data_IF_596309004163
#
_entry.id   IF_596309004163
#
_cell.length_a   1.000
_cell.length_b   1.000
_cell.length_c   1.000
_cell.angle_alpha   90.00
_cell.angle_beta   90.00
_cell.angle_gamma   90.00
#
_symmetry.space_group_name_H-M   'P 1'
#
loop_
_entity.id
_entity.type
_entity.pdbx_description
1 polymer ?
#
# COMPACT_ATOMS: atom_id res chain seq x y z
N UNK A 1 33.85 18.60 -12.47
CA UNK A 1 34.05 19.54 -11.51
C UNK A 1 33.30 19.88 -10.80
N UNK A 2 31.70 19.64 -10.57
CA UNK A 2 30.11 20.10 -10.24
C UNK A 2 29.60 19.06 -9.44
N UNK A 3 29.91 17.69 -9.63
CA UNK A 3 29.22 16.69 -8.92
C UNK A 3 29.67 16.15 -8.11
N UNK A 4 31.08 16.79 -7.40
CA UNK A 4 31.47 16.16 -5.96
C UNK A 4 30.97 17.20 -4.69
N UNK A 5 30.35 18.26 -4.92
CA UNK A 5 29.65 19.25 -3.65
C UNK A 5 28.57 18.84 -3.08
N UNK A 6 27.50 18.21 -3.81
CA UNK A 6 26.55 17.61 -3.47
C UNK A 6 26.21 16.82 -2.44
N UNK A 7 27.60 15.89 -2.44
CA UNK A 7 27.43 15.05 -1.68
C UNK A 7 28.24 15.05 0.09
N UNK A 8 29.03 16.00 -0.23
CA UNK A 8 29.64 16.51 1.48
C UNK A 8 28.08 17.04 2.47
N UNK A 9 27.24 18.07 2.04
CA UNK A 9 26.17 18.60 2.88
C UNK A 9 25.53 17.48 3.78
N UNK A 10 25.16 15.97 3.30
CA UNK A 10 24.66 15.00 4.39
C UNK A 10 25.52 14.58 5.55
N UNK A 11 26.75 14.47 4.98
CA UNK A 11 27.83 13.86 5.95
C UNK A 11 27.94 15.21 7.20
N UNK A 12 28.44 16.50 7.08
CA UNK A 12 27.93 17.25 7.93
C UNK A 12 26.75 17.88 8.73
N UNK A 13 25.85 17.56 7.87
CA UNK A 13 24.19 17.63 9.13
C UNK A 13 24.52 16.17 10.37
N UNK A 14 24.78 15.18 9.60
CA UNK A 14 24.98 13.80 10.31
C UNK A 14 25.75 14.03 11.65
N UNK A 15 27.10 14.41 11.30
CA UNK A 15 27.88 15.09 12.02
C UNK A 15 27.86 15.97 13.28
N UNK A 16 27.18 16.77 12.69
CA UNK A 16 26.60 18.00 13.74
C UNK A 16 25.30 17.36 14.36
N UNK A 17 24.29 17.00 14.56
CA UNK A 17 23.39 15.90 15.04
C UNK A 17 24.04 14.78 16.17
N UNK A 18 25.21 14.36 15.83
CA UNK A 18 26.01 13.69 16.79
C UNK A 18 26.29 14.42 17.66
N UNK A 19 26.97 15.69 17.42
CA UNK A 19 27.65 16.45 18.19
C UNK A 19 26.27 17.22 19.32
N UNK A 20 25.38 17.61 18.87
CA UNK A 20 24.05 18.19 19.71
C UNK A 20 23.29 16.81 20.30
N UNK A 21 23.42 16.17 19.84
CA UNK A 21 23.04 14.76 20.92
C UNK A 21 24.40 14.70 22.27
N UNK A 22 25.25 14.59 22.09
CA UNK A 22 26.26 14.38 22.85
C UNK A 22 26.38 15.45 23.57
N UNK A 23 26.26 17.05 23.17
CA UNK A 23 25.41 18.11 24.18
C UNK A 23 24.63 17.77 24.84
N UNK A 24 23.81 17.23 24.17
CA UNK A 24 22.60 17.02 25.06
C UNK A 24 22.94 15.67 26.27
N UNK A 25 23.70 15.17 26.11
CA UNK A 25 23.63 13.97 26.77
C UNK A 25 25.00 14.20 28.55
N UNK A 26 25.59 15.38 27.90
CA UNK A 26 26.40 16.29 28.72
C UNK A 26 25.95 17.23 29.26
N UNK A 27 25.61 18.19 29.09
CA UNK A 27 24.61 19.41 29.84
C UNK A 27 23.45 19.08 30.65
N UNK A 28 22.98 17.66 30.72
CA UNK A 28 21.95 16.82 31.09
C UNK A 28 22.28 16.19 32.53
N UNK A 29 22.62 17.08 33.61
CA UNK A 29 22.50 16.87 34.97
C UNK A 29 20.86 16.14 36.02
N UNK A 30 20.14 16.34 34.56
CA UNK A 30 18.65 16.00 35.18
C UNK A 30 18.10 15.40 34.11
N UNK A 31 17.24 14.28 34.42
CA UNK A 31 15.74 13.41 33.75
C UNK A 31 15.97 13.39 32.87
N UNK A 32 16.37 12.85 31.32
CA UNK A 32 16.22 12.69 30.07
C UNK A 32 14.56 12.39 29.75
N UNK A 33 13.91 13.67 29.47
CA UNK A 33 12.78 13.95 28.86
C UNK A 33 12.18 13.06 27.82
N UNK A 34 10.80 12.68 28.07
CA UNK A 34 10.21 11.86 26.85
C UNK A 34 10.65 12.71 25.43
N UNK A 35 10.36 12.58 24.42
CA UNK A 35 10.11 13.47 23.48
C UNK A 35 9.76 12.57 21.49
N UNK A 36 8.66 13.11 21.19
CA UNK A 36 7.93 12.08 20.13
C UNK A 36 8.76 12.62 18.68
N UNK A 37 8.59 11.43 18.11
CA UNK A 37 9.44 11.29 17.18
C UNK A 37 8.96 11.64 15.62
N UNK A 38 9.64 13.04 14.91
CA UNK A 38 9.86 13.10 13.78
C UNK A 38 9.58 12.22 12.85
N UNK A 39 10.98 11.04 12.70
CA UNK A 39 11.07 9.72 11.86
C UNK A 39 11.09 8.97 11.99
N UNK A 40 10.99 7.97 11.65
CA UNK A 40 11.64 6.76 11.74
C UNK A 40 12.23 5.79 10.82
N UNK A 41 13.06 5.30 11.38
CA UNK A 41 13.95 4.23 10.26
C UNK A 41 13.12 2.68 10.16
N UNK A 42 12.68 2.70 8.50
CA UNK A 42 11.60 1.45 8.57
C UNK A 42 12.99 0.88 7.48
N UNK A 43 12.73 -0.91 7.42
CA UNK A 43 13.79 -1.44 7.39
C UNK A 43 12.43 -2.64 6.52
N UNK A 44 12.52 -2.93 4.44
CA UNK A 44 12.19 -3.64 3.84
C UNK A 44 12.77 -4.43 3.47
N UNK A 45 12.06 -6.03 4.55
CA UNK A 45 13.21 -7.12 4.30
C UNK A 45 12.42 -7.74 2.99
N UNK A 46 12.96 -8.20 2.09
CA UNK A 46 12.54 -8.87 0.50
C UNK A 46 13.16 -10.46 0.76
N UNK A 47 11.86 -11.38 0.88
CA UNK A 47 12.68 -12.76 1.19
C UNK A 47 12.29 -13.89 -0.34
N UNK A 48 12.93 -14.22 -0.70
CA UNK A 48 12.88 -15.41 -1.93
C UNK A 48 11.49 -16.30 -1.23
N UNK A 49 11.52 -17.39 -2.30
CA UNK A 49 10.69 -18.37 -2.51
C UNK A 49 11.37 -19.22 -1.24
N UNK A 50 12.77 -19.65 -1.30
CA UNK A 50 13.85 -20.26 -0.30
C UNK A 50 13.38 -19.56 0.91
N UNK A 51 12.75 -18.89 1.54
CA UNK A 51 12.90 -18.20 2.16
C UNK A 51 14.25 -17.42 2.79
N UNK A 52 15.43 -17.00 2.24
CA UNK A 52 16.56 -16.20 2.03
C UNK A 52 15.73 -14.56 1.99
N UNK A 53 16.85 -13.76 2.61
CA UNK A 53 16.48 -12.44 2.54
C UNK A 53 17.49 -11.99 1.25
N UNK A 54 17.08 -11.77 0.31
CA UNK A 54 17.55 -11.31 -1.00
C UNK A 54 17.82 -10.01 -1.04
N UNK A 55 17.14 -9.12 0.15
CA UNK A 55 17.32 -7.60 -0.06
C UNK A 55 16.98 -6.95 1.21
N UNK A 56 17.54 -5.83 1.75
CA UNK A 56 17.01 -5.39 2.70
C UNK A 56 17.58 -3.64 2.32
N UNK A 57 16.13 -3.05 2.38
CA UNK A 57 16.37 -1.49 2.10
C UNK A 57 15.88 -0.56 3.43
N UNK A 58 16.33 0.53 3.37
CA UNK A 58 16.31 1.37 4.72
C UNK A 58 16.41 2.49 4.18
N UNK A 59 14.94 2.90 4.61
CA UNK A 59 14.20 4.61 4.25
C UNK A 59 13.72 5.01 5.98
N UNK A 60 14.07 6.47 5.67
CA UNK A 60 13.22 6.98 6.90
C UNK A 60 11.94 7.33 6.75
N UNK A 61 11.16 7.63 7.20
CA UNK A 61 9.35 7.37 6.99
C UNK A 61 9.35 8.68 8.22
N UNK A 62 8.63 10.04 7.41
CA UNK A 62 8.30 10.77 8.39
C UNK A 62 7.29 10.66 9.20
N UNK A 63 6.56 11.01 10.41
CA UNK A 63 5.81 11.33 11.05
C UNK A 63 4.95 12.06 11.58
N UNK A 64 3.66 12.27 11.32
CA UNK A 64 3.01 12.89 12.24
C UNK A 64 3.24 13.39 13.71
N UNK A 65 3.31 14.46 14.27
CA UNK A 65 3.90 14.70 15.79
C UNK A 65 2.44 14.75 16.75
N UNK A 66 2.10 14.08 17.45
CA UNK A 66 1.26 14.57 18.17
C UNK A 66 1.47 14.78 19.77
N UNK A 67 0.54 15.25 20.85
CA UNK A 67 0.82 15.40 22.39
C UNK A 67 1.71 14.60 22.72
N UNK A 68 1.16 13.43 22.61
CA UNK A 68 1.69 11.94 23.42
C UNK A 68 2.85 11.15 22.69
N UNK A 69 3.01 11.48 21.46
CA UNK A 69 3.93 10.65 20.62
C UNK A 69 3.70 11.62 19.33
N UNK A 70 3.96 9.97 18.18
CA UNK A 70 3.68 10.41 16.58
C UNK A 70 2.81 9.18 15.81
N UNK A 71 2.11 9.76 15.20
CA UNK A 71 1.21 8.63 14.74
C UNK A 71 1.65 8.46 13.00
N UNK A 72 1.52 7.65 11.92
CA UNK A 72 1.51 7.19 11.03
C UNK A 72 0.31 6.43 10.55
N UNK A 73 -0.33 7.55 9.56
CA UNK A 73 -1.38 7.11 9.12
C UNK A 73 -1.66 6.15 8.09
N UNK A 74 -2.85 5.32 8.59
CA UNK A 74 -2.92 3.97 7.55
C UNK A 74 -2.92 4.32 6.12
N UNK A 75 -3.47 5.54 5.62
CA UNK A 75 -3.17 5.92 4.30
C UNK A 75 -1.92 6.01 3.14
N UNK A 76 -0.89 6.51 4.29
CA UNK A 76 0.49 6.58 4.24
C UNK A 76 0.92 5.26 4.28
N UNK A 77 0.82 4.25 5.17
CA UNK A 77 1.06 3.21 5.41
C UNK A 77 0.85 1.98 4.51
N UNK A 78 -0.09 2.18 3.56
CA UNK A 78 -0.88 1.42 2.57
C UNK A 78 -0.03 2.16 1.01
N UNK A 79 0.10 3.32 1.24
CA UNK A 79 0.90 3.77 -0.25
C UNK A 79 2.54 3.05 0.17
N UNK A 80 3.01 3.35 1.07
CA UNK A 80 4.43 2.67 1.48
C UNK A 80 4.25 1.04 1.01
N UNK A 81 3.42 0.46 1.69
CA UNK A 81 3.26 -1.01 1.24
C UNK A 81 3.17 -1.12 -0.30
N UNK A 82 2.16 -0.49 -1.26
CA UNK A 82 2.14 -0.32 -2.56
C UNK A 82 3.24 -0.32 -3.10
N UNK A 83 3.81 0.88 -2.76
CA UNK A 83 5.19 1.78 -3.34
C UNK A 83 6.29 0.53 -3.97
N UNK A 84 6.38 -0.25 -2.45
CA UNK A 84 7.83 -1.13 -2.41
C UNK A 84 7.42 -2.39 -2.71
N UNK A 85 5.97 -2.53 -3.47
CA UNK A 85 5.56 -3.98 -3.90
C UNK A 85 6.53 -4.30 -5.53
N UNK A 86 7.20 -5.26 -5.37
CA UNK A 86 8.33 -5.61 -6.79
C UNK A 86 7.27 -6.72 -7.70
N UNK A 87 7.37 -6.15 -8.92
CA UNK A 87 6.58 -6.74 -9.65
C UNK A 87 7.60 -7.30 -10.75
N UNK A 88 8.23 -8.72 -10.78
CA UNK A 88 8.97 -8.63 -12.14
C UNK A 88 8.38 -10.08 -12.70
N UNK A 89 8.92 -10.00 -14.28
CA UNK A 89 8.29 -10.86 -15.22
C UNK A 89 7.46 -12.12 -14.53
N UNK A 90 8.82 -12.72 -13.81
CA UNK A 90 8.66 -14.06 -13.05
C UNK A 90 8.07 -14.56 -11.83
N UNK A 91 8.44 -13.20 -11.01
CA UNK A 91 7.67 -13.01 -9.80
C UNK A 91 7.71 -11.73 -9.02
N UNK A 92 6.00 -11.89 -8.13
CA UNK A 92 5.79 -11.13 -7.33
C UNK A 92 6.05 -11.28 -5.83
N UNK A 93 6.96 -10.03 -4.97
CA UNK A 93 6.85 -9.54 -4.01
C UNK A 93 5.69 -9.19 -3.24
N UNK A 94 5.04 -9.66 -2.56
CA UNK A 94 3.54 -9.64 -1.49
C UNK A 94 4.15 -9.25 -0.09
N UNK A 95 3.41 -8.20 0.45
CA UNK A 95 3.30 -8.15 1.80
C UNK A 95 2.82 -8.98 2.64
N UNK A 96 3.94 -9.47 3.51
CA UNK A 96 3.92 -10.23 4.32
C UNK A 96 3.15 -9.85 5.54
N UNK A 97 4.26 -9.27 6.27
CA UNK A 97 3.91 -8.67 7.60
C UNK A 97 4.51 -7.04 8.17
N UNK A 98 3.86 -6.37 8.70
CA UNK A 98 4.74 -5.33 9.26
C UNK A 98 4.52 -5.76 10.82
N UNK A 99 6.26 -5.37 11.54
CA UNK A 99 6.45 -5.41 12.89
C UNK A 99 7.10 -3.64 13.53
N UNK A 100 6.29 -3.35 14.45
CA UNK A 100 6.94 -2.35 15.22
C UNK A 100 8.04 -2.73 16.46
N UNK A 101 8.81 -2.19 16.49
CA UNK A 101 9.95 -1.50 17.78
C UNK A 101 9.75 -0.69 18.59
N UNK A 102 9.54 -0.22 19.47
CA UNK A 102 9.14 0.76 19.76
C UNK A 102 9.49 0.66 21.50
N UNK A 103 10.85 1.48 21.61
CA UNK A 103 10.87 1.50 23.49
C UNK A 103 10.78 2.66 24.12
N UNK A 104 9.83 2.84 24.90
CA UNK A 104 9.20 3.99 25.47
C UNK A 104 9.42 4.01 27.07
N UNK A 105 10.49 3.94 26.95
CA UNK A 105 11.03 3.45 28.55
C UNK A 105 11.54 5.05 28.65
N UNK A 106 10.81 5.58 30.04
CA UNK A 106 11.36 7.15 30.28
C UNK A 106 12.77 6.48 30.79
N UNK A 107 13.61 7.39 30.85
CA UNK A 107 15.02 7.80 31.95
C UNK A 107 15.14 7.15 33.26
N UNK A 108 14.02 7.76 33.71
CA UNK A 108 14.02 6.87 35.53
C UNK A 108 14.03 5.21 35.23
N UNK A 109 13.46 4.61 34.54
CA UNK A 109 13.23 3.60 34.63
C UNK A 109 14.77 2.24 33.64
N UNK A 110 15.63 2.93 33.25
CA UNK A 110 16.39 2.73 32.36
C UNK A 110 17.26 1.70 33.07
N UNK A 111 17.32 2.00 34.31
CA UNK A 111 18.75 1.23 35.10
C UNK A 111 17.80 -0.19 35.29
N UNK A 112 16.06 -0.33 35.80
CA UNK A 112 15.74 -1.10 36.11
C UNK A 112 15.16 -2.22 34.80
N UNK A 113 15.02 -1.60 33.87
CA UNK A 113 15.02 -2.22 31.98
C UNK A 113 16.55 -3.19 31.74
N UNK A 114 17.44 -2.60 32.03
CA UNK A 114 18.89 -3.02 31.76
C UNK A 114 19.16 -4.23 33.12
N UNK A 115 18.67 -3.94 33.90
CA UNK A 115 18.94 -5.35 35.05
C UNK A 115 17.47 -6.48 34.41
N UNK A 116 16.50 -6.21 33.58
CA UNK A 116 15.57 -7.02 33.37
C UNK A 116 16.44 -8.61 31.96
N UNK A 117 16.39 -9.53 32.81
CA UNK A 117 17.08 -10.67 31.83
C UNK A 117 15.45 -11.55 31.39
N UNK A 118 14.41 -11.83 31.30
CA UNK A 118 13.06 -11.95 30.65
C UNK A 118 13.05 -11.19 29.64
N UNK A 119 13.83 -11.55 28.05
CA UNK A 119 14.11 -11.21 26.76
C UNK A 119 12.41 -11.36 26.62
N UNK A 120 11.62 -12.34 26.95
CA UNK A 120 10.23 -12.64 26.44
C UNK A 120 9.27 -11.22 26.57
N UNK A 121 9.79 -11.01 27.97
CA UNK A 121 8.68 -10.09 28.46
C UNK A 121 8.91 -8.08 27.69
N UNK A 122 10.39 -8.38 27.58
CA UNK A 122 11.13 -7.50 26.70
C UNK A 122 10.30 -7.50 25.14
N UNK A 123 10.38 -8.58 24.20
CA UNK A 123 9.67 -8.59 23.19
C UNK A 123 8.38 -8.55 23.20
N UNK A 124 7.53 -9.03 24.23
CA UNK A 124 5.97 -8.53 24.08
C UNK A 124 5.77 -7.08 24.65
N UNK A 125 6.75 -6.46 25.18
CA UNK A 125 6.64 -5.26 25.88
C UNK A 125 6.75 -4.31 24.23
N UNK A 126 8.07 -4.03 23.59
CA UNK A 126 8.38 -2.98 22.62
C UNK A 126 8.12 -3.86 21.21
N UNK A 127 8.26 -5.11 21.10
CA UNK A 127 7.99 -5.64 19.25
C UNK A 127 6.42 -6.03 19.61
N UNK A 128 5.67 -5.13 18.63
CA UNK A 128 4.56 -5.57 18.44
C UNK A 128 3.98 -5.42 16.73
N UNK A 129 3.53 -6.53 16.29
CA UNK A 129 3.31 -7.00 15.12
C UNK A 129 1.56 -5.83 15.08
N UNK A 130 1.46 -5.03 13.41
CA UNK A 130 1.11 -4.10 13.29
C UNK A 130 -0.10 -4.34 12.09
N UNK A 131 -1.71 -3.85 12.11
CA UNK A 131 -2.04 -3.99 11.25
C UNK A 131 -2.19 -3.27 10.19
N UNK A 132 -1.60 -3.39 9.09
CA UNK A 132 -1.76 -2.55 8.07
C UNK A 132 -2.66 -1.39 7.75
N UNK A 133 -4.10 -1.55 8.22
CA UNK A 133 -5.33 -0.99 7.61
C UNK A 133 -5.41 0.10 8.97
N UNK A 134 -4.76 -0.28 10.12
CA UNK A 134 -5.21 0.86 11.08
C UNK A 134 -3.83 2.13 11.34
N UNK A 135 -4.01 3.29 11.74
CA UNK A 135 -3.16 3.85 12.24
C UNK A 135 -2.29 3.31 13.15
N UNK A 136 -1.19 4.00 12.96
CA UNK A 136 0.09 3.13 14.05
C UNK A 136 0.44 4.17 14.44
N UNK A 137 0.35 3.95 15.96
CA UNK A 137 0.99 4.70 17.28
C UNK A 137 2.29 4.67 17.79
N UNK A 138 2.95 5.71 17.62
CA UNK A 138 4.52 5.73 18.08
C UNK A 138 5.41 6.31 19.60
N UNK A 139 5.02 5.70 20.32
CA UNK A 139 5.22 6.45 22.04
C UNK A 139 6.44 7.36 21.96
N UNK A 140 5.82 8.13 22.94
CA UNK A 140 7.07 8.99 22.80
C UNK A 140 8.17 8.35 23.71
N UNK A 141 9.14 8.29 23.70
CA UNK A 141 10.82 7.76 23.85
C UNK A 141 11.91 8.93 23.68
N UNK A 142 12.89 8.60 24.76
CA UNK A 142 14.02 9.55 24.82
C UNK A 142 14.62 9.05 23.85
N UNK A 143 15.21 10.58 22.88
CA UNK A 143 15.94 10.50 21.98
C UNK A 143 17.00 9.53 21.54
N UNK A 144 17.86 8.86 22.70
CA UNK A 144 18.75 7.77 22.54
C UNK A 144 17.80 6.25 21.59
N UNK A 145 16.72 6.59 21.86
CA UNK A 145 15.67 5.53 21.52
C UNK A 145 15.55 5.71 20.02
N UNK A 146 14.96 6.52 19.70
CA UNK A 146 14.84 7.00 18.33
C UNK A 146 15.63 6.40 17.19
N UNK A 147 17.32 6.53 17.46
CA UNK A 147 17.97 5.78 16.35
C UNK A 147 17.27 4.05 16.27
N UNK A 148 16.78 3.44 17.89
CA UNK A 148 17.06 1.70 17.84
C UNK A 148 15.45 1.99 17.11
N UNK A 149 14.44 2.84 17.63
CA UNK A 149 13.24 2.51 16.96
C UNK A 149 12.81 1.97 15.68
N UNK A 150 12.11 0.78 15.04
CA UNK A 150 12.12 0.78 13.80
C UNK A 150 10.92 0.23 13.69
N UNK A 151 10.97 0.27 11.90
CA UNK A 151 9.84 -0.68 11.48
C UNK A 151 10.12 -1.20 10.63
N UNK A 152 9.61 -2.30 10.20
CA UNK A 152 9.96 -3.41 9.95
C UNK A 152 8.81 -3.78 9.14
N UNK A 153 9.13 -3.92 7.56
CA UNK A 153 7.95 -4.60 6.53
C UNK A 153 8.70 -6.21 5.94
N UNK A 154 7.69 -7.16 5.61
CA UNK A 154 8.23 -8.24 5.17
C UNK A 154 7.70 -8.59 3.81
N UNK A 155 8.45 -8.34 2.92
CA UNK A 155 7.62 -9.42 1.25
C UNK A 155 8.19 -10.13 1.58
N UNK A 156 7.34 -10.79 0.55
CA UNK A 156 8.09 -13.11 -0.20
C UNK A 156 7.45 -12.70 -1.40
N UNK A 157 8.72 -13.63 -1.59
CA UNK A 157 8.39 -13.66 -3.76
C UNK A 157 7.40 -14.76 -3.76
N UNK A 158 6.50 -14.51 -4.51
CA UNK A 158 5.64 -15.65 -5.28
C UNK A 158 5.92 -16.11 -6.30
N UNK A 159 6.20 -17.07 -6.87
CA UNK A 159 6.31 -17.16 -8.60
C UNK A 159 5.15 -16.52 -9.17
N UNK A 160 4.80 -16.17 -10.14
CA UNK A 160 4.09 -15.99 -11.34
C UNK A 160 3.95 -17.10 -12.38
N UNK A 161 2.92 -18.33 -11.44
CA UNK A 161 2.69 -19.13 -11.99
C UNK A 161 1.85 -18.25 -13.49
N UNK A 162 2.02 -18.13 -14.79
CA UNK A 162 1.72 -17.86 -15.98
C UNK A 162 0.16 -17.40 -15.63
N UNK A 163 -0.14 -16.65 -15.03
CA UNK A 163 -1.89 -16.29 -15.04
C UNK A 163 -2.82 -17.09 -16.31
N UNK A 164 -3.03 -18.12 -16.06
CA UNK A 164 -3.29 -18.64 -17.17
C UNK A 164 -4.93 -17.73 -17.39
N UNK A 165 -5.35 -16.62 -17.81
CA UNK A 165 -5.85 -15.99 -18.52
C UNK A 165 -7.41 -16.04 -17.95
N UNK A 166 -7.60 -15.42 -16.35
CA UNK A 166 -8.73 -15.78 -15.77
C UNK A 166 -10.24 -15.28 -16.32
N UNK A 167 -10.56 -16.55 -16.95
CA UNK A 167 -11.81 -16.56 -17.94
C UNK A 167 -12.81 -16.13 -17.02
N UNK A 168 -13.10 -14.52 -16.49
CA UNK A 168 -14.28 -14.51 -15.77
C UNK A 168 -15.44 -15.02 -16.58
N UNK A 169 -16.27 -16.44 -15.88
CA UNK A 169 -17.13 -16.80 -16.33
C UNK A 169 -17.76 -15.62 -15.88
N UNK A 170 -18.82 -15.28 -17.45
CA UNK A 170 -20.20 -14.36 -16.86
C UNK A 170 -20.97 -15.23 -16.18
N UNK A 171 -21.24 -14.53 -14.84
CA UNK A 171 -22.21 -14.67 -13.76
C UNK A 171 -23.40 -14.71 -14.15
N UNK A 172 -24.16 -14.29 -15.69
CA UNK A 172 -25.46 -14.51 -16.30
C UNK A 172 -25.21 -15.73 -16.68
N UNK A 173 -25.29 -16.78 -16.02
CA UNK A 173 -25.81 -18.13 -15.80
C UNK A 173 -27.47 -17.71 -16.33
N UNK A 174 -27.80 -18.21 -17.31
CA UNK A 174 -29.28 -18.60 -17.63
C UNK A 174 -29.47 -19.48 -16.83
N UNK A 175 -30.30 -19.79 -15.93
CA UNK A 175 -30.69 -21.04 -15.51
C UNK A 175 -31.98 -21.43 -15.90
N UNK A 176 -32.46 -20.72 -17.13
CA UNK A 176 -33.73 -20.86 -18.03
C UNK A 176 -33.52 -21.78 -19.00
N UNK A 177 -32.08 -22.44 -19.82
CA UNK A 177 -31.87 -22.72 -20.95
C UNK A 177 -32.60 -24.39 -21.14
N UNK A 178 -34.07 -24.17 -21.89
CA UNK A 178 -34.48 -25.07 -22.68
C UNK A 178 -33.76 -25.66 -23.71
N UNK A 179 -33.70 -27.08 -24.26
CA UNK A 179 -32.63 -27.08 -25.47
C UNK A 179 -32.59 -26.04 -26.68
N UNK A 180 -32.22 -25.79 -27.50
CA UNK A 180 -31.96 -24.53 -28.27
C UNK A 180 -32.44 -25.20 -29.37
N UNK A 181 -33.89 -24.27 -29.45
CA UNK A 181 -34.11 -24.74 -30.76
C UNK A 181 -33.15 -24.10 -32.31
N UNK A 182 -32.97 -24.78 -32.76
CA UNK A 182 -32.15 -24.59 -34.07
C UNK A 182 -33.07 -23.18 -34.90
N UNK A 183 -32.80 -21.96 -34.78
CA UNK A 183 -33.20 -21.02 -35.25
C UNK A 183 -32.94 -20.83 -36.61
N UNK A 184 -33.65 -20.83 -37.77
CA UNK A 184 -32.88 -20.79 -39.17
C UNK A 184 -32.25 -19.45 -39.07
N UNK A 185 -31.13 -19.08 -39.71
CA UNK A 185 -30.66 -18.28 -39.93
C UNK A 185 -31.12 -17.18 -40.87
N UNK A 186 -31.33 -16.49 -40.61
CA UNK A 186 -32.19 -14.76 -41.58
C UNK A 186 -30.78 -14.30 -41.79
N UNK A 187 -30.60 -14.44 -43.28
CA UNK A 187 -29.50 -13.34 -43.75
C UNK A 187 -30.01 -11.90 -44.08
N UNK A 188 -29.93 -11.33 -43.68
CA UNK A 188 -30.40 -9.68 -43.24
C UNK A 188 -29.60 -9.02 -44.78
N UNK A 189 -30.23 -9.05 -46.29
CA UNK A 189 -29.82 -7.81 -47.25
C UNK A 189 -29.96 -6.71 -47.28
N UNK A 190 -29.11 -5.72 -46.63
CA UNK A 190 -29.24 -4.78 -46.58
C UNK A 190 -29.78 -3.82 -47.92
N UNK A 191 -30.60 -3.46 -48.38
CA UNK A 191 -30.97 -3.16 -49.65
C UNK A 191 -30.78 -1.41 -49.63
N UNK A 192 -30.15 -1.24 -50.93
CA UNK A 192 -29.55 0.34 -50.88
C UNK A 192 -30.14 1.08 -50.74
N UNK A 193 -30.31 2.01 -50.22
CA UNK A 193 -31.08 3.23 -49.57
C UNK A 193 -31.49 4.00 -51.05
N UNK A 194 -32.90 3.93 -51.48
CA UNK A 194 -33.18 4.15 -52.75
C UNK A 194 -33.76 6.19 -52.02
N UNK A 195 -33.06 7.19 -52.74
CA UNK A 195 -33.22 8.50 -52.48
C UNK A 195 -34.78 8.26 -52.44
N UNK A 196 -35.23 8.74 -51.84
CA UNK A 196 -36.50 9.58 -51.67
C UNK A 196 -36.83 10.53 -52.92
N UNK A 197 -37.19 10.92 -54.33
CA UNK A 197 -37.50 11.34 -54.94
C UNK A 197 -39.28 12.24 -54.34
N UNK A 198 -38.94 13.32 -53.85
CA UNK A 198 -40.20 13.66 -54.15
C UNK A 198 -40.72 14.11 -55.06
N UNK A 199 -42.29 13.61 -55.13
CA UNK A 199 -43.06 13.62 -55.90
C UNK A 199 -44.62 13.50 -55.73
N UNK A 200 -44.84 15.06 -55.74
CA UNK A 200 -46.21 15.72 -55.30
C UNK A 200 -47.41 14.89 -56.67
N UNK A 201 -48.03 13.86 -56.39
CA UNK A 201 -49.65 14.41 -57.00
C UNK A 201 -50.40 13.56 -56.77
N UNK A 202 -51.77 14.04 -56.35
CA UNK A 202 -53.39 14.01 -56.39
C UNK A 202 -54.28 12.49 -56.18
N UNK A 203 -55.13 13.15 -55.49
CA UNK A 203 -56.43 12.46 -54.99
C UNK A 203 -56.85 12.06 -56.78
N UNK A 204 -57.56 11.00 -56.36
CA UNK A 204 -58.83 10.57 -56.91
C UNK A 204 -59.72 9.43 -56.08
N UNK A 205 -60.99 10.09 -55.41
CA UNK A 205 -62.04 9.51 -54.81
C UNK A 205 -62.82 7.91 -55.82
N UNK A 206 -62.86 7.17 -55.54
CA UNK A 206 -64.08 6.78 -55.88
C UNK A 206 -65.10 6.18 -55.20
N UNK A 207 -66.37 6.53 -54.95
CA UNK A 207 -67.48 5.10 -54.46
C UNK A 207 -67.93 4.42 -55.18
N UNK A 208 -68.35 2.89 -54.49
CA UNK A 208 -69.52 2.44 -55.03
C UNK A 208 -70.52 1.27 -54.04
N UNK A 209 -71.45 2.07 -53.58
CA UNK A 209 -72.77 1.59 -53.34
C UNK A 209 -72.61 0.35 -53.88
N UNK A 210 -73.52 -0.90 -53.52
CA UNK A 210 -74.98 -0.95 -53.02
C UNK A 210 -74.73 -2.65 -52.65
N UNK A 211 -75.72 -2.78 -51.33
CA UNK A 211 -76.86 -3.79 -51.10
C UNK A 211 -76.62 -5.35 -51.71
N UNK A 212 -77.29 -6.24 -51.09
CA UNK A 212 -78.13 -7.00 -50.67
C UNK A 212 -77.85 -7.84 -49.63
N UNK A 213 -78.72 -7.89 -48.64
CA UNK A 213 -79.77 -8.62 -47.85
C UNK A 213 -80.67 -8.02 -46.90
#
# INVERSE_FOLDING_TARGET
MQSELNNMVPLENELNKQWDEERRLLNNHEVIQQESMHSIQAKFFYLNTHQYIENIVCEPISLQISEHGSTLSKEKLIQIIEQKKIKTKQSKYQFLDLILCNFDTPSSSIYSFSKTQDIRNIVSNHIKKLNPLEDVFIGSSIFPFHQINNLYFFFEEHSVEEEKPMILKSILKDTNKKPIKHTKKVRIVLQPKKEIKNVRKNKLTKKRKTIIS
#
